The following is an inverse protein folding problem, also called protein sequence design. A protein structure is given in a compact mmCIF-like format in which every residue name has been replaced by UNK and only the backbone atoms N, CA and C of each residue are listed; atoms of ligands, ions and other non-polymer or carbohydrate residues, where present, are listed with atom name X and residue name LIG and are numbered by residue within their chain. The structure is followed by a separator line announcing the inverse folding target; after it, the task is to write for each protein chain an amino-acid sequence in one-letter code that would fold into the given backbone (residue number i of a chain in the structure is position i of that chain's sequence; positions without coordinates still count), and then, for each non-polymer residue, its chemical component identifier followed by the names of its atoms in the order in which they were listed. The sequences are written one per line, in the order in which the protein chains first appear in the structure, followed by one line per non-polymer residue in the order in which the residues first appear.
data_IF_186835231277
#
_entry.id   IF_186835231277
#
_cell.length_a   1.000
_cell.length_b   1.000
_cell.length_c   1.000
_cell.angle_alpha   90.00
_cell.angle_beta   90.00
_cell.angle_gamma   90.00
#
_symmetry.space_group_name_H-M   'P 1'
#
loop_
_entity.id
_entity.type
_entity.pdbx_description
1 polymer ?
#
# COMPACT_ATOMS: atom_id res chain seq x y z
N UNK A 1 -93.80 -17.17 -12.28
CA UNK A 1 -92.68 -16.25 -11.96
C UNK A 1 -93.00 -15.23 -10.97
N UNK A 2 -92.55 -15.21 -9.65
CA UNK A 2 -92.91 -14.84 -8.75
C UNK A 2 -91.35 -13.91 -8.18
N UNK A 3 -90.91 -13.06 -8.75
CA UNK A 3 -89.20 -12.53 -8.07
C UNK A 3 -89.75 -11.86 -6.97
N UNK A 4 -89.16 -12.65 -5.74
CA UNK A 4 -89.05 -11.82 -4.65
C UNK A 4 -87.65 -10.80 -4.46
N UNK A 5 -88.66 -9.78 -4.51
CA UNK A 5 -88.03 -8.10 -4.62
C UNK A 5 -87.85 -8.19 -2.46
N UNK A 6 -86.77 -8.95 -2.38
CA UNK A 6 -86.05 -8.12 -1.06
C UNK A 6 -86.59 -7.03 -0.43
N UNK A 7 -86.75 -6.39 1.07
CA UNK A 7 -86.75 -5.58 1.32
C UNK A 7 -85.35 -4.36 1.21
N UNK A 8 -85.62 -3.21 0.99
CA UNK A 8 -84.69 -2.13 0.75
C UNK A 8 -83.51 -1.86 1.52
N UNK A 9 -83.90 -2.64 3.21
CA UNK A 9 -83.22 -2.60 4.34
C UNK A 9 -81.57 -3.64 3.88
N UNK A 10 -82.49 -4.95 3.19
CA UNK A 10 -81.26 -5.99 2.91
C UNK A 10 -80.35 -5.83 2.11
N UNK A 11 -80.40 -4.83 1.19
CA UNK A 11 -79.88 -3.97 0.02
C UNK A 11 -78.46 -3.18 0.65
N UNK A 12 -78.84 -2.57 1.83
CA UNK A 12 -77.79 -1.61 3.02
C UNK A 12 -77.06 -2.59 3.59
N UNK A 13 -77.35 -3.62 3.97
CA UNK A 13 -76.91 -4.70 4.57
C UNK A 13 -75.62 -5.74 3.95
N UNK A 14 -76.13 -5.81 2.63
CA UNK A 14 -75.65 -6.64 1.64
C UNK A 14 -74.27 -5.39 1.06
N UNK A 15 -74.27 -4.25 1.04
CA UNK A 15 -73.19 -2.74 0.29
C UNK A 15 -72.51 -3.14 1.52
N UNK A 16 -72.60 -3.20 2.94
CA UNK A 16 -71.84 -2.94 4.23
C UNK A 16 -70.92 -4.40 4.18
N UNK A 17 -71.33 -5.76 3.69
CA UNK A 17 -70.81 -6.68 3.43
C UNK A 17 -69.88 -7.09 2.69
N UNK A 18 -70.31 -5.96 1.46
CA UNK A 18 -69.59 -5.69 0.35
C UNK A 18 -67.98 -5.26 0.84
N UNK A 19 -68.58 -3.60 1.20
CA UNK A 19 -67.40 -3.11 1.22
C UNK A 19 -66.47 -3.75 2.58
N UNK A 20 -67.31 -4.54 3.71
CA UNK A 20 -66.22 -4.83 4.49
C UNK A 20 -65.56 -6.06 4.04
N UNK A 21 -66.04 -6.81 2.59
CA UNK A 21 -65.16 -7.76 1.92
C UNK A 21 -64.10 -6.89 1.09
N UNK A 22 -64.54 -6.16 0.33
CA UNK A 22 -63.63 -5.00 -0.21
C UNK A 22 -61.94 -4.89 0.52
N UNK A 23 -62.55 -4.00 1.68
CA UNK A 23 -61.43 -3.50 2.47
C UNK A 23 -60.89 -4.75 3.43
N UNK A 24 -61.27 -6.01 3.23
CA UNK A 24 -60.66 -7.48 3.95
C UNK A 24 -59.55 -7.87 2.76
N UNK A 25 -59.63 -7.86 1.00
CA UNK A 25 -59.30 -8.28 -0.14
C UNK A 25 -57.99 -6.82 0.07
N UNK A 26 -57.91 -5.41 0.39
CA UNK A 26 -57.46 -5.06 0.03
C UNK A 26 -56.09 -4.82 1.39
N UNK A 27 -56.58 -4.97 2.25
CA UNK A 27 -55.76 -5.76 3.64
C UNK A 27 -54.85 -6.84 3.01
N UNK A 28 -55.22 -8.02 2.39
CA UNK A 28 -54.64 -9.58 2.48
C UNK A 28 -53.62 -9.23 1.25
N UNK A 29 -53.96 -7.89 0.25
CA UNK A 29 -53.22 -7.78 -1.05
C UNK A 29 -52.39 -6.63 -0.30
N UNK A 30 -52.27 -5.85 0.46
CA UNK A 30 -51.00 -5.17 1.07
C UNK A 30 -50.35 -6.17 2.08
N UNK A 31 -50.85 -7.09 2.92
CA UNK A 31 -50.13 -8.06 3.39
C UNK A 31 -49.19 -8.84 2.76
N UNK A 32 -49.90 -9.17 1.55
CA UNK A 32 -49.31 -10.40 0.50
C UNK A 32 -48.21 -9.42 0.04
N UNK A 33 -48.04 -8.26 -0.79
CA UNK A 33 -47.05 -7.36 -1.42
C UNK A 33 -45.89 -6.97 -0.41
N UNK A 34 -46.65 -6.94 0.98
CA UNK A 34 -45.43 -6.38 2.00
C UNK A 34 -44.62 -8.04 2.19
N UNK A 35 -45.23 -9.26 2.16
CA UNK A 35 -44.76 -10.29 2.48
C UNK A 35 -43.71 -10.79 1.07
N UNK A 36 -44.00 -10.19 -0.01
CA UNK A 36 -43.50 -10.59 -1.65
C UNK A 36 -42.29 -9.37 -1.31
N UNK A 37 -42.21 -8.30 -1.11
CA UNK A 37 -41.22 -7.72 -0.66
C UNK A 37 -40.08 -7.41 0.10
N UNK A 38 -40.69 -8.69 1.42
CA UNK A 38 -39.60 -9.12 2.40
C UNK A 38 -38.92 -10.72 2.01
N UNK A 39 -39.78 -10.91 0.98
CA UNK A 39 -39.84 -12.85 0.40
C UNK A 39 -38.29 -12.29 -1.16
N UNK A 40 -38.27 -10.98 -1.50
CA UNK A 40 -37.50 -10.86 -2.64
C UNK A 40 -36.17 -10.65 -1.85
N UNK A 41 -35.38 -12.04 -1.38
CA UNK A 41 -34.28 -12.34 -0.91
C UNK A 41 -33.17 -12.72 -2.35
N UNK A 42 -33.32 -12.26 -3.37
CA UNK A 42 -32.94 -12.38 -4.92
C UNK A 42 -31.64 -11.16 -4.96
N UNK A 43 -32.22 -10.02 -4.08
CA UNK A 43 -31.48 -8.47 -3.77
C UNK A 43 -29.94 -8.80 -3.44
N UNK A 44 -30.02 -10.19 -2.68
CA UNK A 44 -28.48 -9.96 -1.37
C UNK A 44 -27.30 -10.87 -2.05
N UNK A 45 -27.73 -11.51 -3.00
CA UNK A 45 -26.39 -12.31 -4.50
C UNK A 45 -26.04 -11.03 -5.10
N UNK A 46 -26.53 -9.99 -5.10
CA UNK A 46 -26.26 -9.19 -6.28
C UNK A 46 -25.58 -8.19 -5.47
N UNK A 47 -25.95 -7.74 -4.07
CA UNK A 47 -25.48 -7.51 -3.36
C UNK A 47 -24.06 -7.50 -2.62
N UNK A 48 -23.87 -8.45 -2.75
CA UNK A 48 -22.22 -9.49 -2.56
C UNK A 48 -21.41 -9.88 -3.51
N UNK A 49 -21.91 -10.10 -4.72
CA UNK A 49 -21.61 -9.61 -5.97
C UNK A 49 -20.79 -8.50 -6.35
N UNK A 50 -21.60 -7.67 -6.49
CA UNK A 50 -20.33 -6.17 -6.63
C UNK A 50 -20.02 -5.28 -5.69
N UNK A 51 -19.92 -5.90 -4.45
CA UNK A 51 -19.43 -5.59 -3.33
C UNK A 51 -18.13 -6.13 -3.60
N UNK A 52 -17.44 -7.75 -3.45
CA UNK A 52 -16.54 -8.42 -3.81
C UNK A 52 -15.96 -7.77 -5.02
N UNK A 53 -15.86 -7.49 -5.78
CA UNK A 53 -15.28 -6.89 -7.46
C UNK A 53 -14.19 -5.61 -7.22
N UNK A 54 -15.04 -4.60 -6.31
CA UNK A 54 -14.80 -3.26 -6.03
C UNK A 54 -13.81 -3.50 -5.35
N UNK A 55 -13.59 -4.35 -4.18
CA UNK A 55 -12.73 -4.13 -3.04
C UNK A 55 -11.63 -5.14 -4.00
N UNK A 56 -11.79 -6.11 -4.23
CA UNK A 56 -10.86 -6.82 -5.22
C UNK A 56 -10.60 -5.99 -6.54
N UNK A 57 -10.77 -5.57 -7.35
CA UNK A 57 -10.37 -4.35 -8.05
C UNK A 57 -9.22 -3.57 -6.93
N UNK A 58 -9.55 -2.45 -6.21
CA UNK A 58 -8.97 -1.52 -5.63
C UNK A 58 -7.75 -2.66 -4.73
N UNK A 59 -7.78 -3.66 -4.30
CA UNK A 59 -6.55 -4.74 -3.52
C UNK A 59 -6.16 -4.92 -5.20
N UNK A 60 -6.30 -5.55 -6.17
CA UNK A 60 -5.39 -5.92 -7.27
C UNK A 60 -4.59 -4.71 -7.91
N UNK A 61 -5.24 -3.42 -8.07
CA UNK A 61 -4.64 -2.30 -8.70
C UNK A 61 -3.53 -1.84 -7.38
N UNK A 62 -3.71 -1.75 -6.29
CA UNK A 62 -2.72 -1.59 -5.55
C UNK A 62 -1.68 -2.67 -5.00
N UNK A 63 -1.85 -3.95 -5.49
CA UNK A 63 -0.83 -4.83 -5.54
C UNK A 63 -0.52 -5.66 -6.53
N UNK A 64 -0.28 -4.47 -7.27
CA UNK A 64 0.80 -4.95 -9.08
C UNK A 64 1.53 -4.05 -8.76
N UNK A 65 3.38 -5.09 -8.77
CA UNK A 65 4.36 -4.95 -8.48
C UNK A 65 4.59 -6.25 -7.70
N UNK A 66 6.41 -5.97 -7.27
CA UNK A 66 7.04 -7.08 -6.47
C UNK A 66 6.52 -6.07 -4.86
N UNK A 67 5.53 -6.98 -4.12
CA UNK A 67 5.27 -6.48 -2.74
C UNK A 67 5.53 -7.93 -2.05
N UNK A 68 5.90 -7.62 -0.24
CA UNK A 68 6.37 -8.46 0.79
C UNK A 68 5.22 -9.16 0.96
N UNK A 69 4.47 -10.32 1.66
CA UNK A 69 4.05 -10.79 2.39
C UNK A 69 2.80 -10.21 3.58
N UNK A 70 3.89 -9.69 4.17
CA UNK A 70 3.41 -8.28 5.11
C UNK A 70 2.50 -7.46 5.08
N UNK A 71 3.24 -6.55 3.49
CA UNK A 71 2.67 -5.51 2.64
C UNK A 71 0.89 -5.81 2.25
N UNK A 72 1.23 -6.92 2.11
CA UNK A 72 0.07 -7.49 1.09
C UNK A 72 -1.40 -7.56 2.10
N UNK A 73 -0.61 -8.18 3.25
CA UNK A 73 -1.82 -7.91 4.71
C UNK A 73 -1.92 -6.95 5.35
N UNK A 74 -0.80 -5.70 5.26
CA UNK A 74 -1.55 -4.70 6.02
C UNK A 74 -2.42 -3.68 5.08
N UNK A 75 -2.56 -3.83 3.95
CA UNK A 75 -3.28 -3.32 2.90
C UNK A 75 -4.64 -3.82 2.80
N UNK A 76 -4.94 -5.25 2.95
CA UNK A 76 -6.11 -6.00 2.97
C UNK A 76 -6.72 -5.57 4.24
N UNK A 77 -5.73 -5.37 5.50
CA UNK A 77 -6.58 -5.01 6.48
C UNK A 77 -6.99 -3.44 6.84
N UNK A 78 -6.21 -2.48 5.94
CA UNK A 78 -6.39 -1.26 5.49
C UNK A 78 -7.80 -1.05 4.89
N UNK A 79 -8.07 -1.75 3.66
CA UNK A 79 -9.11 -1.43 3.15
C UNK A 79 -10.58 -2.52 3.70
N UNK A 80 -10.03 -3.37 4.37
CA UNK A 80 -11.12 -3.52 5.12
C UNK A 80 -11.67 -2.96 6.52
N UNK A 81 -10.98 -2.01 7.38
CA UNK A 81 -11.27 -1.40 8.10
C UNK A 81 -11.44 -0.05 7.47
N UNK A 82 -11.20 0.82 6.82
CA UNK A 82 -11.87 1.89 6.18
C UNK A 82 -12.93 1.48 5.35
N UNK A 83 -13.61 -0.02 5.22
CA UNK A 83 -14.71 -0.44 4.60
C UNK A 83 -15.81 -0.31 5.82
N UNK A 84 -15.46 -1.25 7.20
CA UNK A 84 -16.27 -1.31 8.49
C UNK A 84 -16.57 0.30 8.80
N UNK A 85 -15.50 1.06 8.79
CA UNK A 85 -15.83 3.03 9.26
C UNK A 85 -17.01 3.05 8.29
N UNK A 86 -16.81 2.96 7.04
CA UNK A 86 -17.35 3.60 5.71
C UNK A 86 -19.32 2.62 6.12
N UNK A 87 -19.50 1.54 6.42
CA UNK A 87 -20.87 1.15 7.03
C UNK A 87 -21.01 1.76 8.03
N UNK A 88 -20.28 1.48 8.80
CA UNK A 88 -20.29 2.22 10.72
C UNK A 88 -21.23 3.95 10.46
N UNK A 89 -20.75 4.50 9.81
CA UNK A 89 -20.96 5.60 9.49
C UNK A 89 -22.20 5.48 8.51
N UNK A 90 -22.66 5.07 7.73
CA UNK A 90 -23.75 4.97 7.06
C UNK A 90 -25.21 4.34 7.40
N UNK A 91 -24.53 3.74 8.55
CA UNK A 91 -25.77 3.09 9.78
C UNK A 91 -25.95 4.30 10.40
N UNK A 92 -25.14 4.46 10.81
CA UNK A 92 -25.11 5.77 11.71
C UNK A 92 -26.14 6.87 11.27
N UNK A 93 -25.82 7.18 10.05
CA UNK A 93 -27.02 8.27 9.49
C UNK A 93 -28.18 7.81 8.93
N UNK A 94 -28.26 6.42 8.59
CA UNK A 94 -29.74 5.66 8.59
C UNK A 94 -30.46 5.59 9.63
N UNK A 95 -29.79 5.41 10.93
CA UNK A 95 -30.24 5.44 12.55
C UNK A 95 -30.83 7.02 13.11
N UNK A 96 -29.70 7.93 12.55
CA UNK A 96 -30.35 9.43 12.50
C UNK A 96 -31.19 10.10 11.95
N UNK A 97 -31.38 9.17 10.72
CA UNK A 97 -33.08 9.34 9.69
C UNK A 97 -33.92 8.68 10.81
N UNK A 98 -33.91 7.57 10.85
CA UNK A 98 -35.64 6.73 11.77
C UNK A 98 -36.23 7.57 12.78
N UNK A 99 -34.67 8.12 13.56
CA UNK A 99 -34.68 8.24 15.06
C UNK A 99 -35.56 10.36 14.46
N UNK A 100 -35.41 10.58 13.77
CA UNK A 100 -35.50 12.19 13.12
C UNK A 100 -37.43 11.85 12.62
N UNK A 101 -37.87 10.89 11.78
CA UNK A 101 -38.47 10.66 10.90
C UNK A 101 -39.97 10.28 12.53
N UNK A 102 -39.42 9.18 13.20
CA UNK A 102 -40.39 8.98 15.05
C UNK A 102 -40.25 10.30 15.40
N UNK A 103 -39.48 11.03 15.08
CA UNK A 103 -39.88 12.30 16.37
C UNK A 103 -41.36 13.36 15.68
N UNK A 104 -40.99 13.58 14.38
CA UNK A 104 -41.18 14.14 13.58
C UNK A 104 -42.85 13.31 13.22
N UNK A 105 -43.04 12.76 13.63
CA UNK A 105 -44.42 11.49 13.88
C UNK A 105 -44.81 11.51 15.25
N UNK A 106 -43.93 11.81 16.26
CA UNK A 106 -44.78 11.91 17.78
C UNK A 106 -45.19 13.37 17.93
N UNK A 107 -44.70 14.94 17.27
CA UNK A 107 -44.70 16.06 17.31
C UNK A 107 -46.08 16.36 16.13
N UNK A 108 -46.16 15.64 15.11
CA UNK A 108 -47.35 15.52 14.55
C UNK A 108 -49.05 15.06 15.37
N UNK A 109 -48.50 13.81 16.02
CA UNK A 109 -49.54 12.86 16.83
C UNK A 109 -49.76 14.02 18.14
N UNK A 110 -49.00 14.78 18.49
CA UNK A 110 -48.88 16.09 19.84
C UNK A 110 -50.06 16.53 19.64
N UNK A 111 -49.52 17.73 18.19
CA UNK A 111 -50.16 18.88 17.52
C UNK A 111 -51.76 18.42 17.07
N UNK A 112 -51.81 17.38 16.55
CA UNK A 112 -53.41 16.53 16.73
C UNK A 112 -54.16 16.61 17.80
N UNK A 113 -53.37 16.14 18.85
CA UNK A 113 -54.06 16.13 20.01
C UNK A 113 -54.10 16.91 21.05
N UNK A 114 -53.33 18.38 20.65
CA UNK A 114 -53.75 20.14 21.06
C UNK A 114 -54.62 20.20 20.06
N UNK A 115 -54.70 20.14 19.19
CA UNK A 115 -56.05 21.14 18.32
C UNK A 115 -57.62 20.21 18.98
N UNK A 116 -57.93 18.79 18.88
CA UNK A 116 -58.22 18.46 19.32
C UNK A 116 -59.25 18.93 20.87
N UNK A 117 -58.05 18.97 21.69
CA UNK A 117 -58.19 19.29 23.19
C UNK A 117 -58.43 20.91 22.92
N UNK A 118 -58.21 21.48 21.75
CA UNK A 118 -58.35 23.32 22.27
C UNK A 118 -59.87 23.35 21.26
N UNK A 119 -60.29 22.42 20.87
CA UNK A 119 -62.13 22.34 20.48
C UNK A 119 -62.67 21.65 21.80
N UNK A 120 -63.34 22.73 22.00
CA UNK A 120 -64.26 22.56 23.09
C UNK A 120 -65.73 21.88 22.93
N UNK A 121 -65.46 20.66 22.67
CA UNK A 121 -66.97 19.93 22.54
C UNK A 121 -65.98 18.10 23.35
N UNK A 122 -66.89 18.28 24.70
CA UNK A 122 -66.36 17.15 25.38
C UNK A 122 -67.55 16.19 24.87
N UNK A 123 -67.63 15.13 24.35
CA UNK A 123 -68.45 14.02 23.93
C UNK A 123 -67.44 13.05 24.78
N UNK A 124 -68.46 12.44 25.89
CA UNK A 124 -68.31 11.48 26.42
C UNK A 124 -68.98 10.46 26.11
N UNK A 125 -68.26 9.30 26.11
CA UNK A 125 -69.06 8.20 25.35
C UNK A 125 -67.30 6.55 25.87
N UNK A 126 -67.17 6.41 26.46
CA UNK A 126 -66.73 5.05 26.91
C UNK A 126 -66.91 3.92 26.06
N UNK A 127 -66.19 3.16 25.99
CA UNK A 127 -65.54 1.90 26.59
C UNK A 127 -64.54 0.70 25.95
N UNK A 128 -63.70 0.50 26.92
CA UNK A 128 -62.94 -0.80 26.73
C UNK A 128 -62.02 -0.95 25.20
N UNK A 129 -60.53 -1.63 25.63
CA UNK A 129 -59.66 -2.29 26.20
C UNK A 129 -57.84 -2.22 26.12
N UNK A 130 -57.46 -2.21 26.41
CA UNK A 130 -56.65 -3.36 27.57
C UNK A 130 -55.50 -2.16 28.32
N UNK A 131 -55.23 -2.68 29.92
CA UNK A 131 -54.40 -3.02 30.55
C UNK A 131 -53.15 -4.11 30.71
N UNK A 132 -52.14 -3.16 30.37
CA UNK A 132 -51.48 -4.48 31.11
C UNK A 132 -50.16 -3.35 31.22
N UNK A 133 -49.17 -3.78 32.42
CA UNK A 133 -47.86 -2.72 32.95
C UNK A 133 -47.18 -1.58 33.55
N UNK A 134 -48.00 -1.44 34.39
CA UNK A 134 -46.69 -0.81 35.51
C UNK A 134 -46.27 -1.49 36.13
N UNK A 135 -44.79 -1.46 36.36
CA UNK A 135 -44.01 -1.24 37.45
C UNK A 135 -43.53 -2.99 37.96
N UNK A 136 -41.96 -3.33 37.95
CA UNK A 136 -40.99 -3.75 39.19
C UNK A 136 -40.07 -2.98 38.55
N UNK A 137 -39.98 -1.80 39.58
CA UNK A 137 -38.44 -1.38 40.09
C UNK A 137 -38.27 -1.14 41.12
N UNK A 138 -37.51 -2.64 41.79
CA UNK A 138 -37.19 -2.69 43.10
C UNK A 138 -35.51 -2.69 42.97
N UNK A 139 -35.41 -1.65 43.79
CA UNK A 139 -34.58 -1.58 45.02
C UNK A 139 -33.33 -2.72 45.31
N UNK A 140 -31.71 -2.46 44.74
CA UNK A 140 -31.44 -2.57 45.77
C UNK A 140 -29.45 -1.49 46.60
N UNK A 141 -30.35 -0.93 47.64
CA UNK A 141 -29.51 0.34 48.13
C UNK A 141 -27.79 -0.36 48.32
N UNK A 142 -26.95 0.44 48.03
CA UNK A 142 -25.80 0.68 48.66
C UNK A 142 -24.26 1.41 47.76
N UNK A 143 -24.33 2.34 48.35
CA UNK A 143 -24.26 3.48 49.40
C UNK A 143 -23.39 4.81 48.68
N UNK A 144 -23.80 6.06 48.85
CA UNK A 144 -22.99 7.24 49.71
C UNK A 144 -21.71 6.92 48.92
N UNK A 145 -21.64 8.56 48.25
CA UNK A 145 -22.23 10.07 48.84
C UNK A 145 -21.69 10.77 47.84
N UNK A 146 -22.47 12.10 48.28
CA UNK A 146 -22.68 13.21 47.53
C UNK A 146 -21.16 13.74 47.17
N UNK A 147 -20.69 14.53 45.80
CA UNK A 147 -21.21 15.53 45.19
C UNK A 147 -19.96 16.82 45.17
N UNK A 148 -19.95 17.25 44.56
CA UNK A 148 -19.36 18.54 43.45
C UNK A 148 -18.81 19.82 44.63
N UNK A 149 -17.89 20.69 44.58
CA UNK A 149 -17.99 21.27 42.73
C UNK A 149 -16.53 21.78 42.90
N UNK A 150 -16.18 22.34 41.39
CA UNK A 150 -15.50 23.59 41.02
C UNK A 150 -14.33 24.10 42.09
N UNK A 151 -13.09 24.24 41.63
CA UNK A 151 -12.04 25.73 40.56
C UNK A 151 -10.86 25.51 40.88
N UNK A 152 -10.51 26.05 39.85
CA UNK A 152 -9.23 26.60 39.55
C UNK A 152 -8.11 27.29 40.59
N UNK A 153 -7.27 26.58 40.53
CA UNK A 153 -5.68 27.31 40.10
C UNK A 153 -5.18 27.49 41.90
N UNK A 154 -4.17 27.23 42.35
CA UNK A 154 -3.11 27.81 43.00
C UNK A 154 -1.39 26.78 43.28
N UNK A 155 -0.46 27.41 43.27
CA UNK A 155 0.65 26.74 43.64
C UNK A 155 0.94 26.22 44.86
N UNK A 156 1.56 25.05 44.88
CA UNK A 156 2.03 25.17 46.39
C UNK A 156 2.76 23.59 46.19
N UNK A 157 4.04 23.52 46.40
CA UNK A 157 4.58 22.49 46.92
C UNK A 157 4.43 21.46 47.58
N UNK A 158 4.17 20.07 47.40
CA UNK A 158 4.99 19.32 48.31
C UNK A 158 4.47 17.77 47.38
N UNK A 159 5.00 16.34 47.75
CA UNK A 159 5.53 15.54 46.38
C UNK A 159 4.37 14.33 47.02
N UNK A 160 3.44 14.37 45.84
CA UNK A 160 2.44 12.96 45.92
C UNK A 160 3.36 11.95 45.74
N UNK A 161 3.07 10.77 46.64
CA UNK A 161 4.31 9.67 46.48
C UNK A 161 3.33 8.85 45.46
N UNK A 162 3.88 8.35 44.51
CA UNK A 162 3.62 7.46 43.50
C UNK A 162 3.65 6.59 43.76
N UNK A 163 2.14 6.01 43.23
CA UNK A 163 1.82 4.20 44.10
C UNK A 163 2.97 3.55 43.37
N UNK A 164 4.33 3.14 44.72
CA UNK A 164 4.69 1.95 43.72
C UNK A 164 3.78 0.70 43.14
N UNK A 165 4.16 0.75 41.73
CA UNK A 165 3.43 -0.20 40.97
C UNK A 165 4.32 -1.66 41.70
N UNK A 166 3.50 -2.52 42.00
CA UNK A 166 3.88 -3.73 42.29
C UNK A 166 4.79 -4.46 41.24
N UNK A 167 6.28 -4.09 41.51
CA UNK A 167 7.30 -4.64 40.23
C UNK A 167 7.50 -6.75 40.80
N UNK A 168 6.90 -7.36 40.20
CA UNK A 168 7.51 -8.49 40.02
C UNK A 168 8.47 -8.11 39.56
N UNK A 169 9.77 -9.60 40.12
CA UNK A 169 11.31 -9.37 39.74
C UNK A 169 11.58 -9.11 38.46
N UNK A 170 12.51 -7.89 38.49
CA UNK A 170 12.91 -7.72 37.05
C UNK A 170 13.43 -8.69 35.99
N UNK A 171 14.01 -9.64 36.69
CA UNK A 171 14.77 -10.76 36.27
C UNK A 171 14.01 -12.00 35.93
N UNK A 172 12.64 -12.05 35.91
CA UNK A 172 11.08 -12.92 34.78
C UNK A 172 11.59 -12.69 33.89
N UNK A 173 11.66 -13.23 32.64
CA UNK A 173 11.87 -13.08 31.32
C UNK A 173 10.35 -12.95 31.19
N UNK A 174 10.05 -11.69 30.60
CA UNK A 174 8.71 -11.36 30.26
C UNK A 174 8.62 -11.46 28.42
N UNK A 175 9.39 -11.90 27.95
CA UNK A 175 9.37 -11.98 26.00
C UNK A 175 7.92 -12.24 25.96
N UNK A 176 7.74 -13.39 26.29
CA UNK A 176 6.11 -14.00 25.63
C UNK A 176 4.97 -13.49 26.34
N UNK A 177 5.05 -11.79 27.02
CA UNK A 177 4.34 -11.00 26.90
C UNK A 177 3.97 -9.84 25.58
N UNK A 178 2.63 -9.90 25.05
CA UNK A 178 2.63 -8.48 24.06
C UNK A 178 2.83 -7.69 25.02
N UNK A 179 4.50 -6.93 24.60
CA UNK A 179 4.70 -5.90 25.24
C UNK A 179 4.72 -4.29 24.24
N UNK A 180 4.13 -3.52 24.03
CA UNK A 180 3.64 -2.68 23.15
C UNK A 180 5.82 -2.09 23.52
N UNK A 181 5.79 -1.56 24.73
CA UNK A 181 6.82 -1.19 24.37
C UNK A 181 8.00 -1.91 23.84
N UNK A 182 8.30 -2.83 23.71
CA UNK A 182 9.35 -4.31 23.22
C UNK A 182 9.23 -4.52 22.06
N UNK A 183 8.08 -4.09 21.11
CA UNK A 183 7.59 -4.30 20.04
C UNK A 183 8.05 -2.52 19.16
N UNK A 184 7.90 -1.71 20.15
CA UNK A 184 8.22 -0.45 19.25
C UNK A 184 9.59 -0.31 19.65
N UNK A 185 10.05 -0.99 20.54
CA UNK A 185 12.01 -0.69 20.40
C UNK A 185 12.81 -1.53 19.23
N UNK A 186 11.50 -3.28 19.26
CA UNK A 186 12.10 -3.89 18.02
C UNK A 186 11.83 -3.31 16.78
N UNK A 187 10.89 -2.34 16.51
CA UNK A 187 10.64 -1.63 15.36
C UNK A 187 11.68 -0.53 15.09
N UNK A 188 12.08 0.32 16.16
CA UNK A 188 12.81 1.23 16.01
C UNK A 188 13.89 0.42 16.18
N UNK A 189 14.67 -0.49 16.04
CA UNK A 189 16.23 -0.86 15.91
C UNK A 189 16.03 -1.67 14.77
N UNK A 190 14.81 -1.90 13.82
CA UNK A 190 14.43 -2.09 12.85
C UNK A 190 14.87 -1.59 11.49
N UNK A 191 14.18 -0.34 11.88
CA UNK A 191 14.54 0.70 11.41
C UNK A 191 15.54 1.92 11.30
N UNK A 192 16.65 2.07 12.75
CA UNK A 192 18.04 2.50 12.74
C UNK A 192 18.66 1.52 12.01
N UNK A 193 18.58 0.02 11.60
CA UNK A 193 19.33 -1.40 10.86
C UNK A 193 19.55 -1.03 9.38
N UNK A 194 17.69 -0.67 9.29
CA UNK A 194 17.20 -0.19 7.78
C UNK A 194 18.20 0.93 6.79
N UNK A 195 18.30 2.04 8.25
CA UNK A 195 18.65 3.51 7.77
C UNK A 195 20.29 2.88 8.00
N UNK A 196 20.99 2.42 8.64
CA UNK A 196 22.06 2.38 8.58
C UNK A 196 22.42 1.33 7.21
N UNK A 197 21.72 0.61 7.23
CA UNK A 197 21.95 -0.20 5.22
C UNK A 197 21.61 0.73 4.53
N UNK A 198 21.27 0.96 4.43
CA UNK A 198 20.59 2.80 3.20
C UNK A 198 22.09 3.65 3.37
N UNK A 199 22.23 3.85 4.59
CA UNK A 199 23.75 5.09 4.56
C UNK A 199 24.98 4.32 4.21
N UNK A 200 25.45 2.53 4.58
CA UNK A 200 26.27 1.87 4.24
C UNK A 200 26.48 2.03 3.19
N UNK A 201 25.10 1.90 2.28
CA UNK A 201 25.02 1.51 0.47
C UNK A 201 25.46 2.78 -0.25
N UNK A 202 24.79 3.54 0.46
CA UNK A 202 24.91 5.41 -0.14
C UNK A 202 26.55 5.94 -0.02
N UNK A 203 27.21 5.26 0.89
CA UNK A 203 28.59 5.94 1.33
C UNK A 203 29.64 4.51 0.19
N UNK A 204 29.18 3.64 0.03
CA UNK A 204 30.05 2.74 -0.80
C UNK A 204 29.46 3.67 -2.27
N UNK A 205 28.37 3.72 -2.89
CA UNK A 205 27.80 4.34 -4.00
C UNK A 205 28.78 5.91 -3.88
N UNK A 206 28.92 6.18 -2.83
CA UNK A 206 29.06 7.86 -3.25
C UNK A 206 31.40 7.64 -3.17
N UNK A 207 32.28 6.65 -3.15
CA UNK A 207 32.94 6.24 -2.92
C UNK A 207 33.63 6.40 -4.64
N UNK A 208 34.71 6.96 -4.66
CA UNK A 208 35.37 7.94 -6.06
C UNK A 208 35.77 6.45 -6.92
N UNK A 209 35.99 6.81 -7.93
CA UNK A 209 36.72 5.87 -8.71
C UNK A 209 37.48 6.49 -9.77
N UNK A 210 38.39 6.25 -10.17
CA UNK A 210 38.99 5.98 -11.40
C UNK A 210 38.73 5.20 -12.36
N UNK A 211 38.40 5.24 -13.28
CA UNK A 211 38.15 5.00 -14.28
C UNK A 211 38.59 4.99 -15.52
N UNK A 212 39.57 3.79 -16.42
CA UNK A 212 40.57 4.01 -17.33
C UNK A 212 40.11 3.69 -18.95
N UNK A 213 39.45 4.09 -19.87
CA UNK A 213 39.14 3.78 -20.80
C UNK A 213 39.38 4.56 -22.13
N UNK A 214 39.16 3.46 -23.17
CA UNK A 214 39.81 3.65 -24.52
C UNK A 214 39.17 3.95 -25.55
N UNK A 215 38.77 5.28 -25.78
CA UNK A 215 38.17 5.27 -27.17
C UNK A 215 38.46 4.61 -28.37
N UNK A 216 37.74 4.69 -29.57
CA UNK A 216 37.98 3.14 -30.44
C UNK A 216 37.70 3.76 -31.58
N UNK A 217 38.06 4.34 -32.76
CA UNK A 217 37.87 4.96 -34.12
C UNK A 217 38.83 4.06 -34.95
N UNK A 218 39.44 2.86 -34.76
CA UNK A 218 40.51 3.04 -35.61
C UNK A 218 41.78 2.65 -34.90
N UNK A 219 41.82 4.08 -34.14
CA UNK A 219 43.03 3.85 -33.17
C UNK A 219 42.78 3.80 -31.54
N UNK A 220 43.42 3.48 -30.54
CA UNK A 220 42.70 3.64 -29.45
C UNK A 220 43.43 4.55 -28.27
N UNK A 221 42.38 5.62 -28.24
CA UNK A 221 42.86 6.35 -27.74
C UNK A 221 42.78 6.66 -25.80
N UNK A 222 43.39 6.20 -25.15
CA UNK A 222 43.30 5.73 -23.42
C UNK A 222 43.08 7.44 -23.06
N UNK A 223 42.66 7.50 -22.10
CA UNK A 223 42.18 8.48 -21.12
C UNK A 223 41.74 7.83 -19.79
N UNK A 224 41.80 8.71 -19.30
CA UNK A 224 40.78 8.30 -17.07
C UNK A 224 40.03 9.38 -17.01
N UNK A 225 38.69 8.97 -16.20
CA UNK A 225 37.93 9.82 -16.12
C UNK A 225 37.46 9.59 -14.50
N UNK A 226 37.09 9.91 -13.60
CA UNK A 226 37.14 10.02 -12.19
C UNK A 226 35.24 10.01 -11.97
N UNK A 227 34.86 9.25 -11.10
CA UNK A 227 33.46 9.14 -10.68
C UNK A 227 32.99 8.51 -9.57
N UNK A 228 31.73 8.32 -8.81
CA UNK A 228 31.65 7.85 -8.09
C UNK A 228 30.57 6.32 -8.59
N UNK A 229 31.03 5.28 -7.61
CA UNK A 229 30.73 3.73 -7.80
C UNK A 229 28.97 3.69 -8.03
N UNK A 230 28.11 5.10 -7.65
CA UNK A 230 26.79 4.53 -7.96
C UNK A 230 26.51 5.30 -9.07
N UNK A 231 27.39 5.77 -10.07
CA UNK A 231 26.83 6.48 -11.02
C UNK A 231 26.15 5.48 -12.10
N UNK A 232 25.78 5.56 -13.19
CA UNK A 232 24.96 5.16 -14.42
C UNK A 232 26.39 4.27 -15.01
N UNK A 233 26.38 3.50 -15.97
CA UNK A 233 27.32 3.67 -17.15
C UNK A 233 27.09 4.86 -18.44
N UNK A 234 25.62 5.03 -18.40
CA UNK A 234 25.16 6.44 -19.07
C UNK A 234 25.86 7.25 -18.82
N UNK A 235 26.13 7.72 -17.35
CA UNK A 235 26.53 9.35 -17.12
C UNK A 235 27.97 8.80 -17.09
N UNK A 236 28.79 7.94 -17.13
CA UNK A 236 29.74 7.74 -17.18
C UNK A 236 30.24 7.80 -18.93
N UNK A 237 29.35 7.58 -20.25
CA UNK A 237 29.51 8.08 -21.33
C UNK A 237 29.61 9.00 -21.59
N UNK A 238 28.39 9.77 -20.88
CA UNK A 238 28.38 10.85 -21.08
C UNK A 238 29.62 12.12 -20.96
N UNK A 239 30.17 11.59 -19.47
CA UNK A 239 31.73 12.06 -18.72
C UNK A 239 32.34 12.61 -19.86
N UNK A 240 32.57 10.66 -20.48
CA UNK A 240 33.49 10.50 -21.50
C UNK A 240 33.40 11.47 -22.37
N UNK A 241 32.26 11.49 -23.12
CA UNK A 241 31.59 12.41 -24.44
C UNK A 241 32.14 13.51 -24.45
N UNK A 242 31.95 14.23 -23.13
CA UNK A 242 32.68 15.15 -22.60
C UNK A 242 34.21 15.94 -22.81
N UNK A 243 34.78 15.00 -22.42
CA UNK A 243 36.75 14.87 -22.89
C UNK A 243 36.31 14.34 -23.98
N UNK A 244 35.85 13.59 -24.79
CA UNK A 244 35.87 13.70 -25.90
C UNK A 244 35.73 14.45 -27.09
N UNK A 245 34.68 15.19 -27.16
CA UNK A 245 34.60 16.23 -27.24
C UNK A 245 35.46 17.39 -27.49
N UNK A 246 36.38 17.83 -27.21
CA UNK A 246 37.50 18.49 -26.69
C UNK A 246 38.20 18.53 -27.98
N UNK A 247 38.62 17.10 -28.52
CA UNK A 247 39.52 16.39 -29.54
C UNK A 247 39.07 15.97 -30.46
N UNK A 248 37.86 15.57 -30.95
CA UNK A 248 36.85 15.06 -31.81
C UNK A 248 35.88 15.79 -32.11
N UNK A 249 35.26 16.24 -33.32
CA UNK A 249 34.46 17.72 -33.79
C UNK A 249 33.68 16.33 -34.10
N UNK A 250 33.95 15.32 -34.38
CA UNK A 250 32.81 14.18 -34.60
C UNK A 250 31.66 13.56 -33.77
N UNK A 251 32.17 13.90 -32.47
CA UNK A 251 31.24 13.46 -30.99
C UNK A 251 30.20 14.28 -30.97
N UNK A 252 30.48 15.38 -31.42
CA UNK A 252 29.92 16.90 -30.64
C UNK A 252 28.05 16.84 -31.31
N UNK A 253 27.72 15.78 -31.78
CA UNK A 253 26.52 15.85 -32.31
C UNK A 253 25.95 14.19 -32.03
N UNK A 254 26.57 13.40 -31.75
CA UNK A 254 26.21 12.10 -31.04
C UNK A 254 25.94 12.78 -29.29
N UNK A 255 24.99 11.49 -28.96
CA UNK A 255 24.68 11.48 -27.97
C UNK A 255 24.92 10.55 -27.03
N UNK A 256 25.26 10.12 -26.11
CA UNK A 256 25.53 9.00 -24.97
C UNK A 256 24.82 7.69 -25.34
N UNK A 257 23.79 7.56 -25.98
CA UNK A 257 23.03 6.14 -26.50
C UNK A 257 23.88 5.81 -27.45
N UNK A 258 24.17 6.37 -28.25
CA UNK A 258 24.84 6.01 -29.56
C UNK A 258 26.35 5.85 -29.16
N UNK A 259 26.59 5.80 -27.74
CA UNK A 259 28.19 4.98 -27.05
C UNK A 259 27.48 3.73 -27.07
N UNK A 260 28.72 2.50 -26.88
CA UNK A 260 28.71 1.54 -26.34
C UNK A 260 29.60 1.14 -25.45
N UNK A 261 29.87 0.58 -24.51
CA UNK A 261 31.14 0.32 -22.98
C UNK A 261 31.08 -1.13 -23.60
N UNK A 262 32.88 -1.26 -24.03
CA UNK A 262 33.08 -2.78 -23.54
C UNK A 262 33.81 -2.96 -22.64
N UNK A 263 34.04 -3.90 -21.91
CA UNK A 263 34.76 -4.05 -21.00
C UNK A 263 35.32 -5.73 -21.01
N UNK A 264 36.69 -6.15 -21.14
CA UNK A 264 37.05 -7.40 -21.34
C UNK A 264 35.82 -8.31 -21.94
N UNK A 265 35.68 -8.09 -23.70
CA UNK A 265 35.00 -8.82 -24.44
C UNK A 265 33.54 -8.47 -24.04
N UNK A 266 33.33 -8.48 -23.20
CA UNK A 266 31.66 -8.17 -22.48
C UNK A 266 31.22 -6.28 -23.21
N UNK A 267 29.54 -6.43 -23.56
CA UNK A 267 29.14 -5.18 -23.41
C UNK A 267 28.57 -4.92 -22.52
N UNK A 268 28.55 -3.99 -22.08
CA UNK A 268 27.54 -3.67 -20.76
C UNK A 268 26.38 -2.78 -21.07
N UNK A 269 25.35 -2.73 -20.45
CA UNK A 269 24.42 -2.20 -20.54
C UNK A 269 24.34 -0.77 -20.28
N UNK A 270 23.64 0.24 -21.01
CA UNK A 270 23.60 1.59 -19.96
C UNK A 270 22.88 2.07 -18.86
N UNK A 271 22.21 0.99 -18.57
CA UNK A 271 21.28 1.13 -16.65
C UNK A 271 22.03 0.31 -15.79
N UNK A 272 23.27 -0.37 -15.96
CA UNK A 272 24.05 -0.87 -15.04
C UNK A 272 24.61 0.14 -14.59
N UNK A 273 25.47 -0.07 -12.84
CA UNK A 273 26.08 1.14 -12.20
C UNK A 273 26.91 0.13 -12.04
N UNK A 274 28.30 0.95 -11.48
CA UNK A 274 29.66 -0.09 -11.34
C UNK A 274 29.87 -0.19 -9.88
N UNK A 275 28.89 0.08 -9.25
CA UNK A 275 27.80 -0.04 -8.17
C UNK A 275 28.05 -1.83 -8.03
N UNK A 276 27.13 -1.96 -8.95
CA UNK A 276 26.24 -3.23 -9.65
C UNK A 276 27.68 -4.61 -9.62
N UNK A 277 28.17 -3.62 -10.49
CA UNK A 277 29.84 -4.73 -10.80
C UNK A 277 30.49 -5.18 -9.99
N UNK A 278 31.00 -4.33 -8.56
CA UNK A 278 31.36 -4.54 -7.16
C UNK A 278 30.60 -5.32 -6.80
N UNK A 279 29.19 -5.31 -6.43
CA UNK A 279 28.89 -6.12 -5.19
C UNK A 279 28.98 -7.41 -5.99
N UNK A 280 28.37 -7.62 -7.35
CA UNK A 280 28.66 -9.12 -7.84
C UNK A 280 29.82 -9.24 -7.72
N UNK A 281 31.32 -9.03 -8.10
CA UNK A 281 31.83 -9.31 -8.32
C UNK A 281 31.94 -10.09 -9.41
N UNK A 282 31.42 -9.32 -10.21
CA UNK A 282 31.24 -9.39 -11.94
C UNK A 282 32.53 -10.41 -12.19
N UNK A 283 32.70 -11.77 -12.74
CA UNK A 283 33.81 -12.37 -13.17
C UNK A 283 33.38 -12.25 -14.84
N UNK A 284 34.39 -11.28 -15.73
CA UNK A 284 34.69 -11.77 -17.00
C UNK A 284 35.45 -12.67 -17.47
N UNK A 285 35.62 -12.58 -18.65
CA UNK A 285 36.35 -14.10 -19.89
C UNK A 285 37.83 -14.14 -19.03
N UNK A 286 38.25 -12.70 -18.61
CA UNK A 286 39.65 -12.47 -18.19
C UNK A 286 39.97 -12.33 -16.89
N UNK A 287 39.13 -12.59 -16.11
CA UNK A 287 39.07 -12.49 -14.54
C UNK A 287 38.13 -11.45 -13.81
N UNK A 288 38.02 -10.83 -12.72
CA UNK A 288 37.39 -9.73 -12.25
C UNK A 288 37.11 -8.66 -13.03
N UNK A 289 35.60 -8.29 -13.73
CA UNK A 289 35.85 -7.54 -14.69
C UNK A 289 36.05 -5.63 -13.97
N UNK A 290 36.02 -5.68 -12.87
CA UNK A 290 36.85 -4.47 -11.94
C UNK A 290 37.24 -4.97 -10.86
N UNK A 291 38.97 -4.51 -10.70
CA UNK A 291 39.40 -4.70 -9.62
C UNK A 291 39.30 -3.28 -9.19
N UNK A 292 38.59 -3.09 -7.62
CA UNK A 292 38.74 -2.10 -7.11
C UNK A 292 39.10 -1.99 -5.46
N UNK A 293 39.77 -3.11 -5.57
CA UNK A 293 40.25 -3.59 -4.20
C UNK A 293 41.08 -2.36 -3.97
N UNK A 294 41.09 -1.95 -2.46
CA UNK A 294 42.00 -1.23 -2.06
C UNK A 294 43.88 -1.69 -2.05
N UNK A 295 44.01 -1.33 -2.98
CA UNK A 295 45.82 -0.18 -2.84
C UNK A 295 45.96 0.70 -4.15
N UNK A 296 45.80 2.12 -3.47
CA UNK A 296 46.41 2.78 -3.37
C UNK A 296 47.44 1.61 -3.89
N UNK A 297 48.25 1.94 -5.11
CA UNK A 297 49.49 1.88 -5.95
C UNK A 297 50.25 3.06 -5.13
N UNK A 298 50.83 2.37 -3.65
CA UNK A 298 51.81 2.85 -2.71
C UNK A 298 52.87 2.58 -3.67
N UNK A 299 53.05 3.86 -4.28
CA UNK A 299 54.51 3.92 -5.03
C UNK A 299 55.92 4.16 -4.23
N UNK A 300 55.88 3.01 -3.55
CA UNK A 300 57.35 2.81 -3.11
C UNK A 300 57.75 1.49 -2.93
N UNK A 301 58.39 1.60 -3.83
CA UNK A 301 59.49 -0.18 -4.39
C UNK A 301 59.56 -0.64 -5.07
N UNK A 302 59.98 -0.83 -6.55
CA UNK A 302 59.68 -1.77 -7.76
C UNK A 302 60.02 -2.69 -6.91
N UNK A 303 59.00 -3.68 -6.99
CA UNK A 303 59.06 -5.38 -6.70
C UNK A 303 58.36 -5.89 -8.11
N UNK A 304 58.99 -6.90 -8.74
CA UNK A 304 59.21 -7.21 -10.28
C UNK A 304 58.51 -8.70 -10.27
N UNK A 305 57.77 -9.40 -9.27
CA UNK A 305 57.13 -10.60 -8.82
C UNK A 305 55.85 -10.82 -8.71
N UNK A 306 54.98 -9.27 -9.00
CA UNK A 306 54.22 -9.82 -8.59
C UNK A 306 53.22 -9.41 -9.61
N UNK A 307 52.33 -10.08 -10.44
CA UNK A 307 52.14 -9.78 -11.74
C UNK A 307 50.95 -9.14 -11.65
N UNK A 308 51.60 -7.28 -12.66
CA UNK A 308 50.38 -6.89 -12.96
C UNK A 308 49.34 -7.57 -13.79
N UNK A 309 48.22 -7.64 -12.69
CA UNK A 309 46.59 -7.75 -13.39
C UNK A 309 46.56 -6.51 -14.10
N UNK A 310 47.00 -5.81 -15.54
CA UNK A 310 46.66 -4.79 -16.50
C UNK A 310 45.22 -5.00 -16.27
N UNK A 311 44.11 -4.75 -15.67
CA UNK A 311 42.37 -5.04 -15.87
C UNK A 311 42.70 -4.07 -17.34
N UNK A 312 42.10 -4.69 -18.40
CA UNK A 312 42.04 -3.93 -19.60
C UNK A 312 41.35 -2.89 -19.57
N UNK A 313 41.80 -1.80 -20.39
CA UNK A 313 40.86 -0.72 -20.20
C UNK A 313 39.58 -0.34 -20.79
N UNK A 314 38.82 -0.50 -21.03
CA UNK A 314 37.18 -0.67 -21.40
C UNK A 314 37.18 0.31 -22.45
N UNK A 315 36.96 -0.65 -23.77
CA UNK A 315 36.40 0.35 -24.91
C UNK A 315 35.58 0.95 -24.87
N UNK A 316 35.42 2.55 -25.44
CA UNK A 316 34.25 3.16 -25.56
C UNK A 316 34.02 3.53 -27.19
N UNK A 317 33.14 2.82 -28.04
CA UNK A 317 32.77 2.96 -29.25
C UNK A 317 31.07 3.67 -30.01
N UNK A 318 31.13 3.75 -30.74
CA UNK A 318 29.95 4.52 -31.05
C UNK A 318 29.10 3.26 -31.42
N UNK A 319 28.05 2.78 -31.88
CA UNK A 319 26.85 1.66 -31.64
C UNK A 319 27.33 1.69 -33.61
N UNK A 320 27.08 3.10 -34.11
CA UNK A 320 27.21 2.51 -35.72
C UNK A 320 28.38 1.72 -36.13
N UNK A 321 29.76 2.15 -35.58
CA UNK A 321 30.90 1.48 -35.97
C UNK A 321 31.08 -0.10 -35.57
N UNK A 322 30.33 -0.28 -34.23
CA UNK A 322 30.08 -1.72 -33.39
C UNK A 322 29.23 -2.41 -34.61
N UNK A 323 27.68 -2.36 -35.22
CA UNK A 323 27.24 -2.70 -36.57
C UNK A 323 27.74 -3.20 -37.70
N UNK A 324 28.78 -1.99 -38.01
CA UNK A 324 29.41 -2.53 -39.41
C UNK A 324 30.80 -3.56 -39.12
N UNK A 325 31.69 -3.53 -37.64
CA UNK A 325 32.48 -4.23 -37.90
C UNK A 325 32.58 -4.84 -36.55
N UNK A 326 31.27 -5.76 -36.13
CA UNK A 326 30.94 -6.78 -35.15
C UNK A 326 31.39 -8.02 -36.11
N UNK A 327 31.45 -7.98 -37.11
CA UNK A 327 31.77 -9.38 -37.69
C UNK A 327 34.01 -9.22 -38.06
N UNK A 328 34.21 -8.19 -37.91
CA UNK A 328 35.85 -8.55 -37.92
C UNK A 328 36.17 -8.34 -36.41
N UNK A 329 37.79 -8.57 -36.16
CA UNK A 329 38.38 -9.28 -35.30
C UNK A 329 38.76 -7.66 -34.60
N UNK A 330 38.41 -7.55 -33.26
CA UNK A 330 38.48 -7.89 -32.06
C UNK A 330 37.00 -8.34 -31.71
N UNK A 331 35.89 -7.13 -32.17
CA UNK A 331 34.55 -6.82 -32.15
C UNK A 331 33.66 -8.11 -32.12
N UNK A 332 33.89 -9.08 -33.27
CA UNK A 332 33.63 -10.45 -32.94
C UNK A 332 33.10 -11.02 -31.72
N UNK A 333 34.05 -11.09 -31.15
CA UNK A 333 34.07 -11.89 -29.92
C UNK A 333 32.98 -11.18 -28.55
N UNK A 334 32.81 -9.63 -28.96
CA UNK A 334 32.00 -9.06 -27.63
C UNK A 334 30.69 -9.71 -27.63
N UNK A 335 30.33 -10.30 -26.63
CA UNK A 335 29.23 -10.55 -26.07
C UNK A 335 28.02 -9.24 -24.82
N UNK A 336 26.92 -9.58 -24.92
CA UNK A 336 26.35 -8.98 -24.09
C UNK A 336 26.24 -8.97 -22.53
N UNK A 337 26.67 -8.53 -21.46
CA UNK A 337 26.62 -8.59 -20.35
C UNK A 337 25.41 -9.10 -19.58
N UNK A 338 25.83 -10.65 -19.30
CA UNK A 338 24.16 -10.98 -18.73
C UNK A 338 24.91 -11.41 -17.30
N UNK A 339 24.50 -11.40 -16.69
CA UNK A 339 24.58 -11.39 -14.60
C UNK A 339 24.51 -12.95 -14.73
N UNK A 340 24.07 -13.62 -14.99
CA UNK A 340 23.56 -14.64 -14.54
C UNK A 340 24.82 -16.16 -15.05
N UNK A 341 25.64 -15.44 -15.88
CA UNK A 341 26.60 -16.14 -16.82
C UNK A 341 27.66 -16.09 -15.98
N UNK A 342 28.11 -17.48 -15.09
CA UNK A 342 29.61 -16.94 -14.73
C UNK A 342 30.85 -17.64 -15.98
N UNK A 343 31.38 -16.76 -16.44
CA UNK A 343 32.71 -16.69 -17.29
C UNK A 343 33.82 -17.52 -16.55
N UNK A 344 34.05 -18.57 -15.98
CA UNK A 344 35.02 -18.90 -15.18
C UNK A 344 36.13 -19.28 -15.77
N UNK A 345 36.15 -19.89 -16.98
CA UNK A 345 37.38 -19.81 -17.98
C UNK A 345 37.75 -19.18 -19.11
N UNK A 346 38.58 -18.50 -19.45
CA UNK A 346 39.46 -18.18 -20.34
C UNK A 346 40.04 -19.16 -21.16
N UNK A 347 39.98 -19.81 -22.30
CA UNK A 347 40.87 -20.36 -23.53
C UNK A 347 41.60 -19.51 -24.22
N UNK A 348 42.48 -19.26 -24.34
CA UNK A 348 43.25 -18.28 -25.34
C UNK A 348 43.16 -19.18 -26.71
N UNK A 349 43.19 -20.64 -26.95
CA UNK A 349 43.50 -21.07 -28.03
C UNK A 349 42.00 -21.45 -28.33
N UNK A 350 41.67 -20.91 -29.88
CA UNK A 350 40.74 -21.66 -30.79
C UNK A 350 41.48 -23.08 -30.41
N UNK A 351 40.18 -24.21 -30.46
CA UNK A 351 40.07 -25.59 -30.72
C UNK A 351 39.75 -25.82 -31.66
N UNK A 352 40.77 -25.68 -32.40
CA UNK A 352 40.42 -25.81 -34.17
C UNK A 352 39.68 -27.51 -33.78
N UNK A 353 39.06 -27.33 -35.36
CA UNK A 353 38.43 -28.69 -35.43
C UNK A 353 39.39 -30.10 -36.26
#
# INVERSE_FOLDING_TARGET
MALYKGAASEAGRALQLKKKREKALEELEHRKRKIEEEMKLSDIENKFAAHYDAVEQQLKSSTIGLVTLDEMKAKQEDVVKERERQLAQKQHEKELQRQKEMREKQEAKERQKRQIASLSFRLDDEEEEEEEEEEQQQENENSRDASESQDSSQESDEPVLKKKKIFKNPDVDTSFLPDREREEEERKLREELRQEWVQKQEKLKNEEIEITFSYWDGSGHRRSVKMKKGHSIYQFLLKCLEVLRKEFHELRAVTGDQLMYVKEDLIIPHHYTFYDFIVTKARGKSGPLFNFDVHDDVRLMSDASIEKDESHAGKVLLRSWYERNKHIFPASRWEPYDPTKNYEKYTISDRKK
#
